data_IF_757404261610
#
_entry.id   IF_757404261610
#
_cell.length_a   1.000
_cell.length_b   1.000
_cell.length_c   1.000
_cell.angle_alpha   90.00
_cell.angle_beta   90.00
_cell.angle_gamma   90.00
#
_symmetry.space_group_name_H-M   'P 1'
#
loop_
_entity.id
_entity.type
_entity.pdbx_description
1 polymer ?
#
# COMPACT_ATOMS: atom_id res chain seq x y z
N UNK A 1 -4.36 -29.14 -0.77
CA UNK A 1 -5.69 -28.55 -1.10
C UNK A 1 -6.24 -27.23 -0.62
N UNK A 2 -5.28 -26.22 -0.19
CA UNK A 2 -5.34 -25.01 0.38
C UNK A 2 -5.61 -24.14 -0.72
N UNK A 3 -4.35 -24.09 -1.66
CA UNK A 3 -4.35 -23.38 -3.01
C UNK A 3 -5.96 -23.73 -4.01
N UNK A 4 -6.18 -24.67 -4.05
CA UNK A 4 -7.63 -24.94 -4.79
C UNK A 4 -8.63 -24.69 -4.07
N UNK A 5 -8.69 -24.33 -2.65
CA UNK A 5 -9.71 -23.80 -1.91
C UNK A 5 -10.14 -22.55 -2.30
N UNK A 6 -8.39 -21.92 -1.76
CA UNK A 6 -8.54 -20.30 -2.27
C UNK A 6 -8.53 -19.59 -3.56
N UNK A 7 -8.11 -20.63 -4.52
CA UNK A 7 -8.28 -20.01 -6.23
C UNK A 7 -9.91 -20.11 -6.13
N UNK A 8 -10.73 -21.12 -5.91
CA UNK A 8 -12.25 -21.35 -6.14
C UNK A 8 -12.30 -19.82 -5.30
N UNK A 9 -11.90 -19.43 -4.02
CA UNK A 9 -12.79 -18.14 -3.56
C UNK A 9 -12.52 -17.03 -4.31
N UNK A 10 -11.12 -17.23 -4.89
CA UNK A 10 -10.72 -15.23 -5.22
C UNK A 10 -11.76 -15.55 -6.65
N UNK A 11 -11.86 -16.67 -7.13
CA UNK A 11 -12.93 -17.06 -8.93
C UNK A 11 -14.38 -16.31 -8.45
N UNK A 12 -14.48 -16.31 -6.86
CA UNK A 12 -16.12 -16.50 -6.39
C UNK A 12 -16.15 -14.82 -5.61
N UNK A 13 -15.05 -14.09 -5.83
CA UNK A 13 -14.61 -12.74 -5.17
C UNK A 13 -15.41 -12.83 -3.55
N UNK A 14 -14.70 -14.25 -2.44
CA UNK A 14 -14.95 -14.33 -1.55
C UNK A 14 -13.66 -14.11 -1.40
N UNK A 15 -13.55 -13.33 -0.14
CA UNK A 15 -12.57 -12.74 1.13
C UNK A 15 -12.20 -13.81 1.54
N UNK A 16 -10.58 -14.04 1.83
CA UNK A 16 -9.44 -14.94 2.43
C UNK A 16 -8.78 -14.25 3.61
N UNK A 17 -8.66 -14.62 4.91
CA UNK A 17 -8.25 -14.35 5.66
C UNK A 17 -6.79 -15.49 6.01
N UNK A 18 -5.72 -15.18 5.62
CA UNK A 18 -4.85 -16.05 5.98
C UNK A 18 -3.64 -15.74 6.68
N UNK A 19 -3.19 -17.04 7.78
CA UNK A 19 -2.41 -17.19 9.17
C UNK A 19 -1.00 -18.28 8.56
N UNK A 20 -0.42 -17.28 8.94
CA UNK A 20 1.20 -17.86 7.90
C UNK A 20 1.87 -18.50 9.33
N UNK A 21 1.23 -19.42 9.81
CA UNK A 21 1.63 -20.07 11.04
C UNK A 21 2.65 -20.61 10.80
N UNK A 22 4.06 -20.24 11.34
CA UNK A 22 5.32 -20.32 11.65
C UNK A 22 6.48 -20.59 10.81
N UNK A 23 5.80 -19.01 9.66
CA UNK A 23 7.20 -19.00 8.24
C UNK A 23 8.01 -18.61 8.96
N UNK A 24 9.31 -18.52 8.34
CA UNK A 24 10.33 -18.41 9.13
C UNK A 24 10.91 -19.23 9.77
N UNK A 25 10.42 -20.46 10.62
CA UNK A 25 10.39 -21.49 11.02
C UNK A 25 11.33 -22.73 10.44
N UNK A 26 10.51 -23.18 9.14
CA UNK A 26 11.09 -24.04 8.57
C UNK A 26 11.01 -24.10 6.96
N UNK A 27 12.02 -24.47 6.42
CA UNK A 27 12.26 -24.19 4.78
C UNK A 27 10.79 -24.61 4.57
N UNK A 28 9.98 -25.53 4.85
CA UNK A 28 8.70 -26.34 4.03
C UNK A 28 8.12 -25.25 4.29
N UNK A 29 7.77 -24.60 5.38
CA UNK A 29 6.75 -24.20 6.08
C UNK A 29 7.08 -22.48 4.82
N UNK A 30 8.11 -22.45 4.75
CA UNK A 30 8.06 -20.61 3.79
C UNK A 30 8.09 -21.58 2.48
N UNK A 31 8.51 -22.29 1.46
CA UNK A 31 8.04 -22.83 0.85
C UNK A 31 6.76 -22.66 -0.02
N UNK A 32 5.90 -23.60 1.55
CA UNK A 32 4.48 -23.53 1.10
C UNK A 32 3.55 -22.56 1.20
N UNK A 33 4.09 -21.61 2.44
CA UNK A 33 3.37 -20.43 1.85
C UNK A 33 3.72 -19.36 0.59
N UNK A 34 5.07 -19.41 -0.18
CA UNK A 34 5.51 -18.97 -1.29
C UNK A 34 4.52 -19.35 -2.39
N UNK A 35 4.38 -20.49 -2.38
CA UNK A 35 3.61 -21.01 -3.60
C UNK A 35 1.94 -21.19 -3.09
N UNK A 36 1.62 -20.92 -2.02
CA UNK A 36 -0.02 -20.30 -1.86
C UNK A 36 0.08 -19.16 -2.94
N UNK A 37 1.03 -18.08 -2.18
CA UNK A 37 0.76 -16.80 -2.40
C UNK A 37 1.10 -16.17 -3.48
N UNK A 38 1.62 -17.44 -4.57
CA UNK A 38 1.66 -16.92 -5.74
C UNK A 38 0.57 -17.31 -6.69
N UNK A 39 -0.31 -18.36 -6.26
CA UNK A 39 -1.63 -19.01 -6.64
C UNK A 39 -2.84 -18.35 -5.97
N UNK A 40 -2.79 -17.67 -5.08
CA UNK A 40 -3.95 -17.36 -3.87
C UNK A 40 -3.90 -15.88 -3.42
N UNK A 41 -4.77 -14.85 -4.02
CA UNK A 41 -4.73 -13.44 -3.33
C UNK A 41 -5.71 -13.55 -2.20
N UNK A 42 -4.67 -13.51 -1.00
CA UNK A 42 -5.44 -13.10 0.37
C UNK A 42 -6.19 -11.98 0.47
N UNK A 43 -7.43 -11.54 0.86
CA UNK A 43 -7.86 -10.35 1.43
C UNK A 43 -7.11 -9.66 3.00
N UNK A 44 -6.72 -10.68 3.86
CA UNK A 44 -6.33 -10.09 4.90
C UNK A 44 -4.78 -11.16 5.03
N UNK A 45 -3.67 -10.93 5.52
CA UNK A 45 -2.61 -11.67 6.24
C UNK A 45 -2.50 -11.45 7.43
N UNK A 46 -2.52 -12.28 8.50
CA UNK A 46 -2.39 -11.83 10.03
C UNK A 46 -1.37 -12.78 10.47
N UNK A 47 -0.30 -12.29 11.16
CA UNK A 47 0.63 -13.06 12.10
C UNK A 47 1.02 -12.47 12.75
N UNK A 48 2.03 -13.08 13.21
CA UNK A 48 3.09 -12.47 14.43
C UNK A 48 4.32 -11.43 13.68
N UNK A 49 4.65 -10.59 15.03
CA UNK A 49 5.79 -9.81 14.36
C UNK A 49 6.99 -10.69 13.45
N UNK A 50 7.60 -12.02 14.04
CA UNK A 50 8.43 -12.63 13.26
C UNK A 50 7.70 -13.31 12.21
N UNK A 51 6.51 -13.86 11.98
CA UNK A 51 5.83 -14.24 11.11
C UNK A 51 6.06 -13.07 9.99
N UNK A 52 5.57 -12.07 10.16
CA UNK A 52 5.39 -11.18 8.74
C UNK A 52 6.50 -10.08 8.46
N UNK A 53 7.89 -10.31 9.45
CA UNK A 53 8.86 -9.80 9.25
C UNK A 53 9.84 -10.98 8.05
N UNK A 54 9.35 -12.33 8.57
CA UNK A 54 9.63 -13.20 7.47
C UNK A 54 9.31 -13.08 6.17
N UNK A 55 7.89 -12.82 6.12
CA UNK A 55 7.03 -12.98 4.84
C UNK A 55 7.85 -11.48 4.12
N UNK A 56 7.84 -10.65 4.56
CA UNK A 56 8.18 -9.32 3.96
C UNK A 56 9.62 -9.16 3.35
N UNK A 57 10.31 -10.68 3.58
CA UNK A 57 11.94 -10.57 3.38
C UNK A 57 12.97 -9.74 3.44
N UNK A 58 12.66 -8.85 4.64
CA UNK A 58 13.13 -8.80 5.79
C UNK A 58 14.11 -9.39 6.51
N UNK A 59 15.64 -9.17 6.43
CA UNK A 59 16.41 -10.29 7.31
C UNK A 59 16.15 -10.60 9.13
N UNK A 60 15.32 -11.29 9.59
CA UNK A 60 15.38 -11.58 11.08
C UNK A 60 16.57 -11.63 11.71
N UNK A 61 17.61 -11.98 11.17
CA UNK A 61 18.61 -12.15 11.62
C UNK A 61 19.64 -11.09 12.14
N UNK A 62 19.27 -9.86 11.82
CA UNK A 62 20.48 -8.91 12.13
C UNK A 62 19.94 -8.12 13.39
N UNK A 63 18.60 -8.69 14.34
CA UNK A 63 18.46 -8.10 15.59
C UNK A 63 17.98 -9.37 16.44
N UNK A 64 18.32 -10.45 16.65
CA UNK A 64 17.99 -11.61 17.15
C UNK A 64 16.97 -11.73 17.94
N UNK A 65 15.63 -12.17 16.54
CA UNK A 65 14.49 -12.39 16.89
C UNK A 65 14.27 -13.37 17.84
N UNK A 66 14.23 -13.22 18.77
CA UNK A 66 13.17 -14.01 20.03
C UNK A 66 11.89 -14.02 19.85
N UNK A 67 11.05 -14.91 20.01
CA UNK A 67 9.72 -14.52 19.95
C UNK A 67 8.88 -13.49 20.77
N UNK A 68 9.82 -12.41 21.49
CA UNK A 68 9.39 -11.71 21.24
C UNK A 68 9.62 -10.32 20.96
N UNK A 69 9.97 -10.15 19.60
CA UNK A 69 10.05 -8.99 18.77
C UNK A 69 9.14 -8.04 18.78
N UNK A 70 8.93 -6.84 19.52
CA UNK A 70 8.26 -5.91 19.49
C UNK A 70 7.40 -5.55 18.16
N UNK A 71 5.76 -5.87 18.14
CA UNK A 71 4.99 -5.34 16.79
C UNK A 71 5.44 -4.13 16.03
N UNK A 72 5.64 -3.29 17.14
CA UNK A 72 6.09 -1.85 16.22
C UNK A 72 7.30 -2.16 15.50
N UNK A 73 8.30 -3.04 15.69
CA UNK A 73 9.31 -3.33 14.87
C UNK A 73 9.06 -3.72 13.38
N UNK A 74 7.94 -4.72 13.33
CA UNK A 74 7.57 -4.90 12.10
C UNK A 74 6.65 -3.99 11.47
N UNK A 75 6.54 -2.78 11.79
CA UNK A 75 5.55 -2.04 10.76
C UNK A 75 6.02 -1.89 9.63
N UNK A 76 7.49 -1.34 9.58
CA UNK A 76 7.83 -1.31 8.17
C UNK A 76 7.51 -2.60 7.18
N UNK A 77 7.51 -4.13 7.90
CA UNK A 77 7.32 -5.36 7.09
C UNK A 77 5.66 -5.70 6.62
N UNK A 78 4.91 -4.99 7.62
CA UNK A 78 3.61 -5.05 7.57
C UNK A 78 3.08 -3.73 6.01
N UNK A 79 3.52 -2.93 6.15
CA UNK A 79 3.10 -2.35 5.23
C UNK A 79 4.03 -2.80 4.20
N UNK A 80 4.89 -3.32 4.13
CA UNK A 80 5.74 -3.97 2.53
C UNK A 80 4.45 -4.73 2.16
N UNK A 81 4.30 -5.89 3.67
CA UNK A 81 3.83 -7.04 3.15
C UNK A 81 1.95 -6.85 2.48
N UNK A 82 1.75 -5.52 3.26
CA UNK A 82 0.02 -5.05 2.94
C UNK A 82 0.55 -4.73 1.21
N UNK A 83 1.62 -4.23 1.13
CA UNK A 83 1.75 -3.17 -0.52
C UNK A 83 2.03 -4.55 -1.54
N UNK A 84 2.91 -5.65 -1.58
CA UNK A 84 3.49 -6.67 -2.25
C UNK A 84 2.13 -7.62 -2.58
N UNK A 85 1.16 -8.23 -1.48
CA UNK A 85 0.31 -9.07 -1.26
C UNK A 85 -0.90 -7.82 -1.66
N UNK A 86 -1.07 -6.44 -1.63
CA UNK A 86 -2.41 -5.69 -1.70
C UNK A 86 -3.34 -6.39 -1.11
N UNK A 87 -3.12 -6.71 0.17
CA UNK A 87 -3.66 -7.23 1.05
C UNK A 87 -3.97 -5.81 2.66
N UNK A 88 -4.52 -6.39 3.23
CA UNK A 88 -4.75 -5.82 4.68
C UNK A 88 -3.56 -6.76 5.53
N UNK A 89 -2.52 -6.15 6.20
CA UNK A 89 -1.82 -6.89 6.94
C UNK A 89 -2.02 -6.62 8.32
N UNK A 90 -2.16 -7.40 9.14
CA UNK A 90 -2.47 -7.60 10.84
C UNK A 90 -1.21 -7.87 11.61
N UNK A 91 -0.40 -7.90 12.37
CA UNK A 91 0.74 -7.76 13.04
C UNK A 91 0.08 -8.57 14.89
N UNK A 92 0.10 -9.00 15.59
CA UNK A 92 -0.19 -9.57 16.84
C UNK A 92 0.81 -9.66 17.72
N UNK A 93 0.68 -8.76 18.81
CA UNK A 93 1.53 -8.49 19.77
C UNK A 93 1.52 -7.58 21.29
N UNK A 94 2.22 -7.45 21.70
CA UNK A 94 1.54 -6.54 22.88
C UNK A 94 0.53 -5.12 22.47
N UNK A 95 1.37 -4.23 21.25
CA UNK A 95 0.36 -3.76 20.81
C UNK A 95 0.30 -3.82 19.40
N UNK A 96 -1.38 -4.35 18.63
CA UNK A 96 -1.35 -5.05 17.48
C UNK A 96 -1.13 -4.02 16.53
N UNK A 97 -0.75 -4.37 15.05
CA UNK A 97 -0.51 -3.41 14.48
C UNK A 97 -1.47 -3.69 13.14
N UNK A 98 -2.26 -2.94 12.65
CA UNK A 98 -3.29 -3.08 11.17
C UNK A 98 -2.60 -2.06 10.41
N UNK A 99 -2.51 -2.88 8.89
CA UNK A 99 -2.40 -1.70 8.03
C UNK A 99 -3.17 -2.29 6.54
N UNK A 100 -3.32 -1.50 5.31
CA UNK A 100 -4.01 -1.40 4.70
C UNK A 100 -2.58 -1.00 3.08
N UNK A 101 -1.50 -0.13 3.30
CA UNK A 101 -1.21 0.70 2.77
C UNK A 101 -0.80 2.16 2.91
N UNK A 102 -2.05 2.58 3.44
CA UNK A 102 -2.55 3.69 3.34
C UNK A 102 -3.01 4.41 5.29
N UNK A 103 -3.55 3.30 5.57
CA UNK A 103 -3.56 3.95 6.85
C UNK A 103 -2.99 2.42 8.32
N UNK A 104 -2.56 3.34 9.24
CA UNK A 104 -1.81 2.28 10.18
C UNK A 104 -2.15 2.78 10.99
N UNK A 105 -3.50 1.25 11.87
CA UNK A 105 -4.03 1.43 13.02
C UNK A 105 -2.82 0.63 14.19
N UNK A 106 -2.88 1.23 15.22
CA UNK A 106 -2.65 0.22 16.65
C UNK A 106 -3.58 0.17 17.53
N UNK A 107 -3.41 -0.87 18.21
CA UNK A 107 -4.65 -1.25 19.19
C UNK A 107 -3.62 -1.44 20.84
N UNK A 108 -4.48 -0.58 21.36
CA UNK A 108 -3.35 -1.14 22.87
C UNK A 108 -4.50 -1.59 23.96
N UNK A 109 -5.16 -2.57 23.21
CA UNK A 109 -6.23 -3.51 24.33
C UNK A 109 -5.22 -4.57 24.48
N UNK A 110 -5.02 -4.96 25.97
CA UNK A 110 -3.82 -6.14 25.75
C UNK A 110 -4.40 -6.59 27.28
N UNK A 111 -4.00 -8.35 27.17
CA UNK A 111 -3.88 -8.70 28.01
C UNK A 111 -3.17 -10.13 28.20
N UNK A 112 -2.20 -9.75 29.29
CA UNK A 112 -0.68 -11.03 29.34
C UNK A 112 -1.67 -12.41 29.40
N UNK A 113 -2.49 -12.53 30.22
CA UNK A 113 -3.32 -13.93 30.26
C UNK A 113 -3.49 -14.47 29.16
N UNK A 114 -4.46 -13.96 27.59
CA UNK A 114 -4.44 -14.23 26.17
C UNK A 114 -2.76 -15.38 25.54
N UNK A 115 -2.12 -15.32 26.28
CA UNK A 115 -0.77 -15.78 26.05
C UNK A 115 -0.49 -17.58 26.70
N UNK A 116 -1.00 -17.71 27.36
CA UNK A 116 -1.58 -19.12 28.63
C UNK A 116 -3.15 -19.62 27.57
N UNK A 117 -3.37 -18.93 26.96
CA UNK A 117 -4.37 -19.55 25.86
C UNK A 117 -4.11 -19.78 24.30
N UNK A 118 -4.11 -21.67 24.23
CA UNK A 118 -3.36 -21.70 23.14
C UNK A 118 -4.46 -21.70 22.18
N UNK A 119 -4.39 -21.23 20.93
CA UNK A 119 -4.98 -20.83 19.62
C UNK A 119 -5.76 -19.86 19.70
N UNK A 120 -5.69 -18.43 20.62
CA UNK A 120 -6.01 -17.18 20.11
C UNK A 120 -6.03 -16.44 19.12
N UNK A 121 -4.60 -16.63 18.44
CA UNK A 121 -3.97 -16.21 17.08
C UNK A 121 -5.05 -17.06 16.05
N UNK A 122 -5.21 -18.12 15.97
CA UNK A 122 -6.52 -18.83 15.26
C UNK A 122 -7.81 -18.11 15.39
N UNK A 123 -7.87 -18.04 16.61
CA UNK A 123 -9.24 -17.07 16.86
C UNK A 123 -9.70 -15.99 16.29
N UNK A 124 -8.60 -15.10 16.60
CA UNK A 124 -8.64 -14.04 16.03
C UNK A 124 -8.98 -14.05 14.45
N UNK A 125 -7.66 -14.79 13.37
CA UNK A 125 -8.46 -15.01 12.02
C UNK A 125 -9.63 -15.63 11.66
N UNK A 126 -10.27 -16.25 13.00
CA UNK A 126 -11.53 -16.71 12.56
C UNK A 126 -12.48 -15.86 13.08
N UNK A 127 -12.54 -14.68 13.75
CA UNK A 127 -12.86 -13.52 13.88
C UNK A 127 -13.01 -12.46 12.48
N UNK A 128 -12.00 -11.81 12.52
CA UNK A 128 -11.59 -11.27 11.31
C UNK A 128 -12.52 -11.66 9.86
N UNK A 129 -12.05 -13.19 9.83
CA UNK A 129 -13.15 -13.78 8.41
C UNK A 129 -14.86 -13.76 8.94
N UNK A 130 -15.38 -13.86 9.98
CA UNK A 130 -16.65 -13.29 10.17
C UNK A 130 -16.76 -11.96 9.94
N UNK A 131 -16.12 -11.11 10.49
CA UNK A 131 -16.68 -9.96 10.28
C UNK A 131 -16.11 -8.99 8.50
N UNK A 132 -15.50 -10.15 7.68
CA UNK A 132 -15.06 -9.84 6.57
C UNK A 132 -16.68 -10.93 5.48
N UNK A 133 -16.72 -12.05 5.78
CA UNK A 133 -17.79 -12.43 5.91
C UNK A 133 -19.53 -11.79 5.69
N UNK A 134 -20.00 -11.16 6.56
CA UNK A 134 -20.53 -10.12 7.39
C UNK A 134 -20.62 -8.81 6.13
N UNK A 135 -19.63 -8.81 5.54
CA UNK A 135 -19.53 -7.43 4.34
C UNK A 135 -19.11 -6.47 5.12
N UNK A 136 -18.36 -6.29 5.88
CA UNK A 136 -17.32 -5.26 6.63
C UNK A 136 -16.22 -5.29 5.70
N UNK A 137 -15.40 -3.85 5.20
CA UNK A 137 -14.29 -3.83 4.90
C UNK A 137 -13.09 -4.37 5.52
N UNK A 138 -12.33 -4.93 4.26
CA UNK A 138 -10.98 -5.79 4.80
C UNK A 138 -9.80 -5.13 6.13
N UNK A 139 -10.24 -3.82 6.25
CA UNK A 139 -9.57 -3.23 7.36
C UNK A 139 -10.09 -3.20 8.42
N UNK A 140 -11.65 -2.70 8.40
CA UNK A 140 -12.54 -3.05 8.96
C UNK A 140 -12.47 -4.54 10.08
N UNK A 141 -12.65 -5.01 8.69
CA UNK A 141 -12.28 -6.23 9.76
C UNK A 141 -11.36 -6.94 10.47
N UNK A 142 -10.05 -6.48 9.78
CA UNK A 142 -8.86 -7.18 10.45
C UNK A 142 -9.06 -6.52 11.95
N UNK A 143 -9.21 -5.28 12.28
CA UNK A 143 -9.48 -4.24 13.14
C UNK A 143 -10.72 -4.87 14.42
N UNK A 144 -11.54 -5.16 13.78
CA UNK A 144 -13.01 -5.61 14.69
C UNK A 144 -12.34 -7.14 15.62
N UNK A 145 -11.87 -8.01 14.30
CA UNK A 145 -11.75 -9.33 14.83
C UNK A 145 -10.65 -9.58 15.98
N UNK A 146 -9.80 -8.60 15.90
CA UNK A 146 -8.33 -8.15 16.92
C UNK A 146 -8.83 -7.58 18.19
N UNK A 147 -9.94 -6.65 17.90
CA UNK A 147 -10.34 -5.84 19.30
C UNK A 147 -11.74 -7.23 20.03
N UNK A 148 -12.02 -8.04 19.10
CA UNK A 148 -13.22 -8.82 19.79
C UNK A 148 -12.13 -9.80 20.56
N UNK A 149 -10.85 -9.87 20.30
CA UNK A 149 -10.15 -11.00 21.16
C UNK A 149 -9.56 -10.27 22.45
N UNK A 150 -8.78 -8.70 22.24
CA UNK A 150 -8.21 -8.55 22.90
C UNK A 150 -9.14 -7.45 24.04
N UNK A 151 -10.56 -6.89 23.56
CA UNK A 151 -11.42 -6.52 24.50
C UNK A 151 -11.74 -7.95 25.49
N UNK A 152 -12.32 -9.17 25.04
CA UNK A 152 -12.55 -9.65 25.56
C UNK A 152 -11.51 -10.27 26.66
N UNK A 153 -10.50 -10.37 26.00
CA UNK A 153 -9.42 -10.88 27.47
C UNK A 153 -8.74 -9.78 28.11
N UNK A 154 -9.21 -8.55 28.23
CA UNK A 154 -8.95 -7.38 28.98
C UNK A 154 -10.29 -7.56 29.92
N UNK A 155 -11.45 -7.38 29.74
CA UNK A 155 -12.24 -8.24 30.60
C UNK A 155 -12.32 -9.29 31.29
N UNK A 156 -12.35 -10.20 30.49
CA UNK A 156 -11.91 -11.56 31.29
C UNK A 156 -10.88 -11.30 32.80
N UNK A 157 -9.39 -10.75 31.87
CA UNK A 157 -8.26 -10.61 32.75
C UNK A 157 -8.67 -10.06 34.44
N UNK A 158 -10.06 -8.57 34.00
CA UNK A 158 -10.32 -7.63 35.31
C UNK A 158 -11.17 -8.67 36.10
N UNK A 159 -12.05 -9.67 35.77
CA UNK A 159 -12.69 -10.57 36.48
C UNK A 159 -12.09 -11.81 37.55
N UNK A 160 -11.03 -12.38 36.46
CA UNK A 160 -9.83 -13.22 37.10
C UNK A 160 -9.34 -12.42 38.18
N UNK A 161 -8.53 -11.08 38.38
CA UNK A 161 -8.14 -10.66 39.37
C UNK A 161 -8.55 -10.59 40.35
N UNK A 162 -10.01 -10.39 40.47
CA UNK A 162 -11.21 -10.33 41.49
C UNK A 162 -11.21 -11.91 42.06
N UNK A 163 -11.56 -12.46 40.99
CA UNK A 163 -12.07 -13.94 41.47
C UNK A 163 -10.98 -14.98 41.97
N UNK A 164 -9.68 -14.52 41.32
CA UNK A 164 -8.34 -15.85 41.27
C UNK A 164 -9.12 -17.44 40.78
N UNK A 165 -9.42 -17.05 40.19
CA UNK A 165 -10.75 -18.48 40.15
C UNK A 165 -9.15 -19.73 38.52
N UNK A 166 -8.27 -19.04 37.55
CA UNK A 166 -7.46 -19.46 37.66
C UNK A 166 -7.80 -19.64 36.38
N UNK A 167 -6.78 -19.63 34.67
CA UNK A 167 -6.72 -19.62 33.52
C UNK A 167 -7.74 -20.88 33.00
N UNK A 168 -8.23 -21.73 33.41
CA UNK A 168 -9.40 -22.33 32.79
C UNK A 168 -10.66 -21.32 32.55
N UNK A 169 -11.28 -20.95 34.15
CA UNK A 169 -12.12 -19.50 33.97
C UNK A 169 -11.91 -18.36 33.57
N UNK A 170 -10.44 -17.98 33.41
CA UNK A 170 -10.38 -16.84 32.57
C UNK A 170 -10.64 -17.34 30.87
N UNK A 171 -10.41 -18.35 30.40
CA UNK A 171 -10.65 -18.79 28.64
C UNK A 171 -12.02 -18.76 28.58
N UNK A 172 -12.72 -19.37 29.61
CA UNK A 172 -14.08 -19.50 29.70
C UNK A 172 -14.93 -18.08 29.71
N UNK A 173 -14.59 -17.44 30.23
CA UNK A 173 -14.76 -15.77 30.13
C UNK A 173 -14.57 -15.28 29.03
N UNK A 174 -13.42 -15.62 28.67
CA UNK A 174 -13.11 -15.00 27.22
C UNK A 174 -13.76 -15.41 25.97
N UNK A 175 -14.12 -16.54 25.93
CA UNK A 175 -15.68 -16.72 25.13
C UNK A 175 -16.79 -16.26 25.34
N UNK A 176 -16.78 -15.81 26.56
CA UNK A 176 -18.33 -15.51 27.00
C UNK A 176 -18.04 -14.23 26.55
N UNK A 177 -17.68 -13.41 26.40
CA UNK A 177 -17.55 -11.86 25.99
C UNK A 177 -17.25 -11.78 24.98
N UNK A 178 -16.50 -12.78 23.91
CA UNK A 178 -16.20 -12.97 22.51
C UNK A 178 -18.13 -12.59 22.14
N UNK A 179 -18.74 -13.52 22.91
CA UNK A 179 -20.32 -14.37 22.00
C UNK A 179 -20.86 -12.68 22.34
N UNK A 180 -21.06 -12.01 23.71
CA UNK A 180 -21.47 -10.82 23.80
C UNK A 180 -21.28 -9.48 23.02
N UNK A 181 -19.67 -9.81 22.55
CA UNK A 181 -19.10 -8.43 21.78
C UNK A 181 -19.86 -8.19 20.97
N UNK A 182 -20.35 -6.99 21.14
CA UNK A 182 -21.02 -5.87 20.27
C UNK A 182 -20.70 -4.29 19.70
N UNK A 183 -21.05 -3.56 19.34
CA UNK A 183 -20.68 -2.14 18.58
C UNK A 183 -21.02 -1.53 20.13
N UNK A 184 -21.34 -1.62 21.28
CA UNK A 184 -20.89 -0.91 22.35
C UNK A 184 -19.54 -1.12 23.53
N UNK A 185 -19.21 -2.23 23.00
CA UNK A 185 -17.94 -2.85 23.01
C UNK A 185 -16.61 -2.44 22.61
N UNK A 186 -16.61 -2.31 21.37
CA UNK A 186 -16.03 -1.28 20.18
C UNK A 186 -16.34 0.07 20.82
N UNK A 187 -16.88 0.77 21.38
CA UNK A 187 -17.24 2.27 21.15
C UNK A 187 -16.84 2.96 22.34
N UNK A 188 -16.71 2.02 23.63
CA UNK A 188 -16.65 2.27 24.90
C UNK A 188 -15.18 1.71 25.30
N UNK A 189 -14.63 0.39 25.21
CA UNK A 189 -13.60 -0.15 25.38
C UNK A 189 -12.33 -0.21 24.17
N UNK A 190 -12.79 0.28 22.83
CA UNK A 190 -11.47 0.19 21.79
C UNK A 190 -10.32 1.36 22.80
N UNK A 191 -9.32 0.99 22.23
CA UNK A 191 -7.95 1.72 22.68
C UNK A 191 -7.63 1.70 21.22
N UNK A 192 -7.61 2.32 20.17
CA UNK A 192 -7.20 2.68 19.13
C UNK A 192 -6.30 3.95 18.78
N UNK A 193 -5.43 3.70 18.08
CA UNK A 193 -4.85 5.08 17.39
C UNK A 193 -4.76 4.49 16.04
N UNK A 194 -5.17 5.98 15.02
CA UNK A 194 -5.56 6.13 13.39
C UNK A 194 -4.62 6.52 13.64
N UNK A 195 -3.20 6.59 12.40
CA UNK A 195 -2.92 7.25 11.46
C UNK A 195 -2.61 7.14 9.84
N UNK A 196 -3.05 8.01 8.92
CA UNK A 196 -2.23 7.86 7.75
C UNK A 196 -1.19 7.52 7.46
N UNK A 197 -0.54 6.62 6.27
CA UNK A 197 0.75 6.40 5.85
C UNK A 197 1.35 7.60 5.39
N UNK A 198 2.46 7.88 5.48
CA UNK A 198 2.64 8.79 4.73
C UNK A 198 3.31 8.40 3.05
N UNK A 199 2.43 9.33 2.28
CA UNK A 199 1.94 8.71 0.82
C UNK A 199 3.44 7.99 0.40
N UNK A 200 3.25 6.92 -0.40
CA UNK A 200 4.57 6.55 -1.17
C UNK A 200 5.17 7.78 -2.23
N UNK A 201 4.24 8.11 -2.97
CA UNK A 201 4.45 8.87 -4.11
C UNK A 201 3.49 10.85 -3.91
N UNK A 202 4.00 11.08 -3.02
CA UNK A 202 2.82 12.15 -3.10
C UNK A 202 3.69 13.34 -3.83
N UNK A 203 4.34 13.47 -4.59
CA UNK A 203 5.15 14.32 -5.43
C UNK A 203 5.47 13.18 -7.16
N UNK A 204 5.14 13.17 -7.56
CA UNK A 204 5.23 12.63 -9.04
C UNK A 204 5.64 13.27 -10.13
N UNK A 205 7.23 13.22 -10.68
CA UNK A 205 7.58 14.05 -11.89
C UNK A 205 7.72 13.73 -12.96
N UNK A 206 7.02 13.69 -13.83
CA UNK A 206 7.15 13.26 -15.31
C UNK A 206 8.18 14.42 -16.38
N UNK A 207 8.60 14.20 -16.73
CA UNK A 207 9.97 14.81 -17.44
C UNK A 207 9.12 15.35 -18.83
N UNK A 208 9.61 16.44 -18.96
CA UNK A 208 9.42 17.37 -20.29
C UNK A 208 10.82 18.20 -20.58
N UNK A 209 11.35 17.97 -21.36
CA UNK A 209 13.27 18.79 -21.41
C UNK A 209 12.32 20.41 -22.01
N UNK A 210 11.18 20.14 -22.90
CA UNK A 210 10.64 21.94 -23.50
C UNK A 210 10.53 22.37 -22.19
N UNK A 211 9.64 21.89 -21.24
CA UNK A 211 9.12 22.74 -19.92
C UNK A 211 10.86 23.11 -19.34
N UNK A 212 11.61 22.68 -19.61
CA UNK A 212 13.23 23.65 -18.81
C UNK A 212 13.19 24.09 -19.02
N UNK A 213 12.71 25.06 -19.94
CA UNK A 213 12.84 26.64 -20.83
C UNK A 213 14.38 27.00 -20.83
N UNK A 214 15.46 25.79 -21.55
CA UNK A 214 16.80 26.12 -21.77
C UNK A 214 17.55 26.08 -20.54
N UNK A 215 17.26 25.62 -19.04
CA UNK A 215 17.74 24.84 -18.01
C UNK A 215 18.43 23.95 -18.23
N UNK A 216 19.49 23.51 -17.74
CA UNK A 216 19.71 22.22 -17.54
C UNK A 216 18.77 21.07 -16.84
N UNK A 217 18.06 20.25 -17.92
CA UNK A 217 17.54 18.72 -17.46
C UNK A 217 17.58 18.24 -16.71
N UNK A 218 19.21 17.66 -16.44
CA UNK A 218 19.62 16.82 -15.59
C UNK A 218 19.35 17.37 -14.08
N UNK A 219 19.81 18.43 -13.81
CA UNK A 219 19.83 19.65 -12.39
C UNK A 219 18.25 19.72 -12.28
N UNK A 220 17.63 20.40 -13.12
CA UNK A 220 16.16 20.67 -12.75
C UNK A 220 15.64 19.35 -12.36
N UNK A 221 15.94 17.98 -13.03
CA UNK A 221 15.11 16.86 -12.36
C UNK A 221 15.84 16.73 -10.96
N UNK A 222 16.98 16.60 -10.73
CA UNK A 222 17.59 16.73 -9.34
C UNK A 222 17.12 17.59 -8.50
N UNK A 223 17.10 18.74 -8.80
CA UNK A 223 16.68 19.95 -8.11
C UNK A 223 15.29 19.61 -7.76
N UNK A 224 14.13 18.84 -8.22
CA UNK A 224 13.20 18.42 -8.18
C UNK A 224 12.56 17.14 -7.09
N UNK A 225 13.26 16.08 -7.16
CA UNK A 225 14.39 15.14 -6.45
C UNK A 225 14.20 15.72 -4.90
N UNK A 226 15.39 16.65 -4.40
CA UNK A 226 15.86 17.34 -3.25
C UNK A 226 14.41 18.28 -2.83
N UNK A 227 14.09 18.88 -3.59
CA UNK A 227 12.34 19.59 -3.32
C UNK A 227 10.97 18.05 -2.94
N UNK A 228 11.71 16.83 -2.93
CA UNK A 228 10.40 16.15 -2.21
C UNK A 228 9.69 14.99 -3.24
N UNK A 229 10.03 15.33 -4.81
CA UNK A 229 9.64 14.15 -5.58
C UNK A 229 10.47 12.26 -4.84
N UNK A 230 8.95 11.68 -5.23
CA UNK A 230 9.56 10.13 -4.84
C UNK A 230 9.51 9.46 -5.82
N UNK A 231 8.97 9.76 -7.05
CA UNK A 231 8.85 9.15 -8.65
C UNK A 231 9.76 9.98 -9.71
N UNK A 232 9.90 9.54 -10.27
CA UNK A 232 10.10 10.54 -11.57
C UNK A 232 9.58 9.27 -13.06
N UNK A 233 9.06 9.83 -13.92
CA UNK A 233 8.79 9.43 -15.39
C UNK A 233 9.75 10.31 -16.10
N UNK A 234 10.68 9.33 -16.95
CA UNK A 234 11.32 9.80 -18.18
C UNK A 234 10.57 9.62 -19.29
N UNK A 235 9.44 10.61 -19.97
CA UNK A 235 8.67 10.50 -20.73
C UNK A 235 9.24 11.45 -22.06
N UNK A 236 9.66 10.84 -23.03
CA UNK A 236 10.05 11.17 -24.20
C UNK A 236 9.39 11.02 -25.92
N UNK A 237 8.63 11.69 -26.20
CA UNK A 237 7.91 10.79 -27.83
C UNK A 237 8.67 10.77 -28.98
N UNK A 238 9.60 11.77 -29.07
CA UNK A 238 10.08 12.72 -30.39
C UNK A 238 11.87 12.13 -30.61
N UNK A 239 12.02 11.29 -29.31
CA UNK A 239 13.81 10.99 -29.21
C UNK A 239 13.88 9.91 -30.07
N UNK A 240 15.39 9.71 -30.61
CA UNK A 240 15.46 8.35 -31.26
C UNK A 240 15.90 8.05 -29.63
N UNK A 241 15.75 6.02 -30.15
CA UNK A 241 15.90 5.56 -29.08
C UNK A 241 17.21 5.19 -28.74
N UNK A 242 18.10 5.11 -29.58
CA UNK A 242 19.69 5.62 -28.76
C UNK A 242 19.96 6.77 -27.74
N UNK A 243 19.27 7.51 -27.93
CA UNK A 243 19.56 9.21 -27.03
C UNK A 243 18.46 8.88 -25.95
N UNK A 244 17.79 8.04 -25.89
CA UNK A 244 16.14 7.75 -24.83
C UNK A 244 17.10 7.16 -24.13
N UNK A 245 17.29 5.94 -24.39
CA UNK A 245 18.69 4.53 -23.94
C UNK A 245 19.55 5.55 -22.99
N UNK A 246 20.39 6.64 -24.03
CA UNK A 246 21.47 6.79 -22.60
C UNK A 246 20.81 8.31 -21.97
N UNK A 247 19.69 9.13 -22.28
CA UNK A 247 19.39 9.82 -21.36
C UNK A 247 18.63 9.15 -20.08
N UNK A 248 18.06 7.52 -20.10
CA UNK A 248 17.60 6.71 -19.43
C UNK A 248 18.49 6.45 -18.47
N UNK A 249 19.53 5.80 -18.54
CA UNK A 249 20.82 5.28 -17.53
C UNK A 249 21.09 6.72 -17.09
N UNK A 250 21.28 7.67 -17.28
CA UNK A 250 21.91 8.75 -16.38
C UNK A 250 20.89 9.60 -15.37
N UNK A 251 19.25 9.27 -15.87
CA UNK A 251 18.21 9.43 -15.01
C UNK A 251 17.97 8.92 -13.40
N UNK A 252 18.03 7.53 -14.41
CA UNK A 252 18.40 6.37 -13.47
C UNK A 252 19.65 6.17 -12.02
N UNK A 253 20.50 6.71 -12.70
CA UNK A 253 21.32 7.20 -11.71
C UNK A 253 21.56 8.15 -10.88
N UNK A 254 20.76 9.20 -11.27
CA UNK A 254 20.21 10.39 -10.46
C UNK A 254 19.46 9.78 -9.34
N UNK A 255 18.33 9.30 -10.04
CA UNK A 255 17.19 8.70 -9.25
C UNK A 255 17.76 7.90 -8.17
N UNK A 256 18.20 6.51 -8.10
CA UNK A 256 18.81 5.12 -7.27
C UNK A 256 19.68 6.38 -6.50
N UNK A 257 20.78 7.04 -6.66
CA UNK A 257 22.00 8.22 -5.83
C UNK A 257 20.52 8.33 -4.62
N UNK A 258 19.30 9.38 -4.93
CA UNK A 258 18.94 9.41 -4.11
C UNK A 258 17.63 8.98 -3.37
N UNK A 259 17.52 7.64 -4.14
CA UNK A 259 16.63 6.45 -3.43
C UNK A 259 14.97 6.75 -3.80
N UNK A 260 15.27 7.65 -5.43
CA UNK A 260 13.86 7.73 -5.81
C UNK A 260 13.52 6.52 -6.92
N UNK A 261 12.39 6.09 -6.91
CA UNK A 261 11.83 5.42 -7.98
C UNK A 261 11.87 6.02 -9.68
N UNK A 262 12.65 4.72 -10.23
CA UNK A 262 12.58 5.78 -11.93
C UNK A 262 11.91 4.53 -12.79
N UNK A 263 11.11 5.36 -13.41
CA UNK A 263 10.13 4.80 -14.55
C UNK A 263 9.81 5.63 -15.54
N UNK A 264 10.00 4.43 -16.58
CA UNK A 264 9.60 4.63 -18.33
C UNK A 264 8.36 4.83 -18.81
N UNK A 265 8.11 5.71 -19.57
CA UNK A 265 6.65 5.69 -20.43
C UNK A 265 6.86 5.37 -21.61
N UNK A 266 5.67 4.51 -21.88
CA UNK A 266 5.40 3.56 -22.42
C UNK A 266 6.11 2.50 -23.61
N UNK A 267 7.63 2.98 -23.33
CA UNK A 267 8.58 1.91 -24.22
C UNK A 267 9.55 1.01 -22.96
N UNK A 268 8.68 -0.37 -22.51
CA UNK A 268 9.00 -1.41 -22.07
C UNK A 268 10.19 -2.05 -22.26
N UNK A 269 10.64 -2.00 -24.00
CA UNK A 269 12.40 -2.16 -24.29
C UNK A 269 13.23 -1.56 -23.53
N UNK A 270 12.70 -0.29 -23.52
CA UNK A 270 14.09 0.61 -22.67
C UNK A 270 14.06 0.44 -21.43
N UNK A 271 12.84 0.42 -20.67
CA UNK A 271 12.63 0.36 -19.36
C UNK A 271 14.01 -1.29 -18.75
N UNK A 272 13.53 -2.37 -19.58
CA UNK A 272 14.21 -3.46 -19.26
C UNK A 272 15.58 -3.16 -19.64
N UNK A 273 16.05 -2.53 -21.02
CA UNK A 273 17.18 -2.10 -21.26
C UNK A 273 18.33 -1.33 -20.43
N UNK A 274 17.65 -0.54 -19.47
CA UNK A 274 18.27 0.56 -18.61
C UNK A 274 17.87 -0.26 -17.18
N UNK A 275 17.37 -1.39 -17.02
CA UNK A 275 17.32 -1.97 -15.58
C UNK A 275 16.57 -0.85 -15.02
N UNK A 276 15.29 -0.16 -15.35
CA UNK A 276 14.27 0.97 -14.49
C UNK A 276 13.68 0.11 -13.50
N UNK A 277 13.41 0.65 -12.74
CA UNK A 277 12.34 0.30 -11.24
C UNK A 277 10.76 0.24 -11.79
N UNK A 278 10.76 0.66 -13.03
CA UNK A 278 9.29 0.14 -13.93
C UNK A 278 9.12 1.28 -15.43
N UNK A 279 8.13 1.04 -15.69
CA UNK A 279 7.32 1.83 -16.46
C UNK A 279 5.85 1.85 -16.32
N UNK A 280 5.61 2.74 -16.77
CA UNK A 280 4.06 3.65 -17.13
C UNK A 280 3.51 3.54 -18.52
N UNK A 281 2.41 3.15 -17.88
CA UNK A 281 1.68 2.69 -19.56
C UNK A 281 0.24 3.82 -19.81
N UNK A 282 -0.04 3.84 -20.54
CA UNK A 282 -1.43 4.10 -21.37
C UNK A 282 -2.44 3.48 -21.73
N UNK A 283 -3.55 3.82 -22.18
CA UNK A 283 -4.83 2.78 -22.12
C UNK A 283 -4.32 1.90 -23.66
N UNK A 284 -3.54 3.17 -24.91
CA UNK A 284 -3.47 2.69 -26.01
C UNK A 284 -1.70 1.52 -26.03
N UNK A 285 -1.22 1.72 -24.81
CA UNK A 285 -0.08 1.10 -24.90
C UNK A 285 -0.54 -0.31 -24.91
N UNK A 286 0.86 -1.65 -24.38
CA UNK A 286 0.76 -2.52 -23.89
C UNK A 286 0.09 -2.95 -22.95
N UNK A 287 -0.96 -4.33 -22.81
CA UNK A 287 -1.97 -4.62 -21.59
C UNK A 287 -1.24 -4.58 -20.22
N UNK A 288 -1.62 -4.10 -18.77
CA UNK A 288 -0.61 -4.61 -17.65
C UNK A 288 -0.20 -5.98 -17.85
N UNK A 289 -1.09 -7.27 -17.64
CA UNK A 289 -0.84 -8.56 -18.00
C UNK A 289 0.43 -8.81 -18.83
N UNK A 290 0.57 -8.26 -20.27
CA UNK A 290 1.60 -8.49 -21.25
C UNK A 290 2.72 -7.91 -20.53
N UNK A 291 2.40 -6.43 -20.01
CA UNK A 291 4.03 -5.92 -19.43
C UNK A 291 4.26 -6.26 -18.29
N UNK A 292 3.62 -6.95 -17.24
CA UNK A 292 4.16 -7.85 -16.05
C UNK A 292 4.29 -8.99 -16.38
N UNK A 293 3.98 -9.96 -17.14
CA UNK A 293 4.54 -11.35 -17.93
C UNK A 293 6.21 -10.82 -18.60
N UNK A 294 5.94 -9.81 -19.10
CA UNK A 294 7.91 -9.39 -20.14
C UNK A 294 8.50 -8.72 -18.12
N UNK A 295 8.00 -8.29 -17.65
CA UNK A 295 8.49 -7.47 -17.00
C UNK A 295 9.07 -8.01 -15.60
N UNK A 296 8.12 -8.60 -15.10
CA UNK A 296 7.96 -9.68 -13.71
C UNK A 296 7.46 -8.85 -12.73
N UNK A 297 6.90 -9.54 -11.96
CA UNK A 297 6.39 -8.82 -10.38
C UNK A 297 6.92 -8.13 -9.57
N UNK A 298 8.25 -8.27 -9.93
CA UNK A 298 8.41 -7.36 -8.54
C UNK A 298 9.51 -5.51 -9.51
N UNK A 299 8.89 -5.56 -10.75
CA UNK A 299 9.44 -4.12 -11.29
C UNK A 299 7.50 -3.25 -11.36
N UNK A 300 7.75 -1.95 -10.74
CA UNK A 300 6.89 -1.04 -10.91
C UNK A 300 6.01 -0.90 -12.40
N UNK A 301 4.38 -0.99 -12.42
CA UNK A 301 3.96 -1.12 -13.63
C UNK A 301 2.41 0.23 -13.28
N UNK A 302 2.44 1.41 -13.70
CA UNK A 302 1.90 2.31 -13.56
C UNK A 302 0.82 2.46 -14.75
N UNK A 303 -0.48 3.04 -14.46
CA UNK A 303 -1.48 2.99 -15.95
C UNK A 303 -2.27 3.90 -15.40
N UNK A 304 -2.69 4.64 -16.80
CA UNK A 304 -3.36 5.50 -16.90
C UNK A 304 -4.89 5.35 -16.52
N UNK A 305 -5.62 5.98 -16.45
CA UNK A 305 -6.83 5.67 -16.01
C UNK A 305 -7.58 6.75 -15.96
N UNK A 306 -9.13 6.94 -16.64
CA UNK A 306 -10.10 8.18 -17.00
C UNK A 306 -11.46 7.55 -15.91
N UNK A 307 -11.32 6.53 -15.72
CA UNK A 307 -13.06 5.88 -15.33
C UNK A 307 -12.89 4.65 -14.09
N UNK A 308 -13.81 4.52 -13.31
CA UNK A 308 -13.93 3.21 -12.93
C UNK A 308 -13.56 1.91 -13.26
N UNK A 309 -14.01 1.68 -14.64
CA UNK A 309 -13.46 0.17 -15.59
C UNK A 309 -12.05 0.59 -15.41
N UNK A 310 -11.39 1.29 -15.87
CA UNK A 310 -10.30 1.50 -16.36
C UNK A 310 -9.74 1.20 -15.03
N UNK A 311 -9.91 1.55 -13.88
CA UNK A 311 -9.11 1.69 -12.62
C UNK A 311 -9.77 0.79 -12.16
N UNK A 312 -10.36 -0.18 -12.01
CA UNK A 312 -10.86 -1.49 -11.54
C UNK A 312 -9.73 -2.87 -12.31
N UNK A 313 -10.19 -2.72 -13.52
CA UNK A 313 -9.45 -3.51 -14.39
C UNK A 313 -7.37 -2.94 -13.85
N UNK A 314 -7.33 -1.95 -14.10
CA UNK A 314 -5.37 -1.70 -13.53
C UNK A 314 -5.56 -2.66 -12.24
N UNK A 315 -6.07 -2.25 -11.50
CA UNK A 315 -6.15 -2.41 -10.03
C UNK A 315 -6.06 -4.48 -10.61
N UNK A 316 -6.87 -5.16 -11.52
CA UNK A 316 -7.38 -6.41 -11.17
C UNK A 316 -6.37 -7.24 -11.69
N UNK A 317 -5.21 -6.54 -13.09
CA UNK A 317 -4.10 -7.29 -13.51
C UNK A 317 -3.30 -6.79 -12.79
N UNK A 318 -2.78 -5.84 -11.90
CA UNK A 318 -1.52 -5.95 -11.04
C UNK A 318 -0.96 -4.58 -11.27
N UNK A 319 -1.59 -3.82 -11.52
CA UNK A 319 -1.07 -2.12 -11.65
C UNK A 319 -0.38 -1.89 -10.10
N UNK A 320 0.38 -1.26 -10.43
CA UNK A 320 0.96 -0.67 -9.12
C UNK A 320 0.82 0.70 -8.44
N UNK A 321 0.32 1.65 -9.02
CA UNK A 321 -0.39 2.55 -8.95
C UNK A 321 -1.49 3.24 -10.28
N UNK A 322 -2.25 3.91 -10.50
CA UNK A 322 -3.20 4.37 -11.21
C UNK A 322 -2.52 6.23 -11.18
N UNK A 323 -2.69 6.29 -12.72
CA UNK A 323 -2.30 8.28 -12.85
C UNK A 323 -3.84 8.56 -13.36
N UNK A 324 -4.17 9.05 -12.88
CA UNK A 324 -5.74 9.92 -12.77
C UNK A 324 -5.83 11.22 -13.75
N UNK A 325 -6.33 11.26 -14.43
CA UNK A 325 -6.49 12.86 -15.36
C UNK A 325 -7.29 12.86 -16.45
N UNK A 326 -6.87 13.38 -17.61
CA UNK A 326 -6.70 14.92 -17.17
C UNK A 326 -7.37 15.74 -16.33
N UNK A 327 -7.47 16.30 -14.96
CA UNK A 327 -8.00 17.52 -14.06
C UNK A 327 -8.35 18.66 -14.38
N UNK A 328 -7.52 19.07 -15.17
CA UNK A 328 -7.32 20.24 -15.79
C UNK A 328 -6.58 20.47 -17.30
N UNK A 329 -7.11 21.00 -17.84
CA UNK A 329 -6.49 21.07 -19.35
C UNK A 329 -5.00 21.58 -19.13
N UNK A 330 -4.77 21.15 -20.20
CA UNK A 330 -3.02 20.87 -20.28
C UNK A 330 -2.88 20.49 -21.83
N UNK A 331 -1.53 21.38 -21.96
CA UNK A 331 -0.93 20.87 -23.64
C UNK A 331 0.04 20.50 -23.79
N UNK A 332 0.12 19.27 -22.38
CA UNK A 332 1.00 18.00 -23.13
C UNK A 332 0.27 16.31 -23.50
N UNK A 333 -1.22 16.75 -23.25
CA UNK A 333 -1.63 15.50 -24.03
C UNK A 333 -2.77 16.18 -24.43
N UNK A 334 -3.53 16.96 -25.69
CA UNK A 334 -4.18 17.59 -25.92
C UNK A 334 -5.51 16.42 -26.09
N UNK A 335 -5.82 15.10 -26.38
CA UNK A 335 -6.64 13.78 -26.41
C UNK A 335 -7.05 13.56 -25.01
N UNK A 336 -7.28 14.14 -23.67
CA UNK A 336 -7.79 13.56 -22.65
C UNK A 336 -8.63 14.41 -21.99
N UNK A 337 -9.92 13.85 -22.23
CA UNK A 337 -11.18 14.40 -21.30
C UNK A 337 -10.80 14.52 -19.86
N UNK A 338 -11.63 15.79 -19.66
CA UNK A 338 -11.31 15.97 -18.31
C UNK A 338 -12.12 15.03 -17.00
N UNK A 339 -11.41 14.70 -15.99
CA UNK A 339 -11.86 13.98 -15.25
C UNK A 339 -12.42 14.19 -13.83
N UNK A 340 -13.78 14.61 -13.68
CA UNK A 340 -14.49 15.22 -12.29
C UNK A 340 -13.70 14.47 -10.94
N UNK A 341 -14.32 15.24 -10.13
CA UNK A 341 -13.62 15.23 -9.22
C UNK A 341 -14.53 14.05 -8.03
N UNK A 342 -15.99 13.68 -8.57
CA UNK A 342 -16.54 12.82 -8.23
C UNK A 342 -16.31 11.03 -8.64
N UNK A 343 -15.87 11.08 -9.95
CA UNK A 343 -14.55 10.10 -10.50
C UNK A 343 -13.79 9.78 -9.29
N UNK A 344 -13.01 11.16 -9.16
CA UNK A 344 -11.89 10.92 -8.72
C UNK A 344 -12.01 10.02 -6.67
N UNK A 345 -13.26 10.54 -6.13
CA UNK A 345 -13.54 10.17 -5.13
C UNK A 345 -14.31 8.53 -5.41
N UNK A 346 -14.72 8.17 -5.79
CA UNK A 346 -15.46 6.85 -6.03
C UNK A 346 -14.12 5.98 -6.46
N UNK A 347 -13.08 6.52 -7.13
CA UNK A 347 -12.13 5.85 -6.94
C UNK A 347 -11.38 5.48 -6.09
N UNK A 348 -10.68 6.91 -5.60
CA UNK A 348 -10.09 6.51 -4.19
C UNK A 348 -10.77 5.59 -3.21
N UNK A 349 -11.86 5.32 -3.13
CA UNK A 349 -12.95 4.88 -2.32
C UNK A 349 -13.11 3.25 -2.58
N UNK A 350 -12.53 3.31 -3.95
CA UNK A 350 -12.90 1.15 -4.41
C UNK A 350 -11.58 1.14 -4.51
N UNK A 351 -10.62 2.01 -5.50
CA UNK A 351 -9.54 1.42 -5.50
C UNK A 351 -8.26 1.20 -4.17
N UNK A 352 -7.64 0.27 -4.24
CA UNK A 352 -6.53 -0.30 -3.29
C UNK A 352 -5.45 0.53 -3.65
N UNK A 353 -4.95 0.51 -4.53
CA UNK A 353 -3.48 0.88 -5.16
C UNK A 353 -3.72 2.28 -5.04
N UNK A 354 -2.01 3.04 -4.89
CA UNK A 354 -2.55 4.64 -4.88
C UNK A 354 -2.82 5.16 -6.47
N UNK A 355 -3.48 6.19 -5.87
CA UNK A 355 -4.61 7.03 -7.22
C UNK A 355 -3.82 8.37 -7.11
N UNK A 356 -2.90 8.82 -8.45
CA UNK A 356 -2.21 9.90 -8.45
C UNK A 356 -2.87 10.70 -9.98
N UNK A 357 -3.38 12.00 -9.08
CA UNK A 357 -4.29 12.87 -9.92
C UNK A 357 -2.90 13.50 -10.99
N UNK A 358 -3.31 13.52 -12.24
CA UNK A 358 -2.09 14.13 -13.41
C UNK A 358 -3.12 15.29 -14.18
N UNK A 359 -2.62 16.11 -14.56
CA UNK A 359 -3.00 16.90 -15.78
C UNK A 359 -3.07 18.39 -15.28
N UNK A 360 -1.87 19.11 -15.97
CA UNK A 360 -2.37 20.93 -15.43
C UNK A 360 -2.67 21.19 -13.79
N UNK A 361 -2.02 20.04 -13.11
CA UNK A 361 -1.79 20.57 -11.76
C UNK A 361 -0.19 21.59 -11.36
N UNK A 362 -0.57 22.41 -11.09
CA UNK A 362 0.69 22.69 -10.18
C UNK A 362 0.39 24.22 -9.14
N UNK A 363 0.77 25.61 -8.86
CA UNK A 363 0.56 25.90 -7.56
C UNK A 363 -0.59 26.21 -7.97
N UNK A 364 -1.30 26.41 -6.29
CA UNK A 364 -2.96 26.68 -6.42
C UNK A 364 -3.77 26.38 -7.01
N UNK A 365 -3.28 25.24 -7.62
CA UNK A 365 -4.30 24.45 -7.71
C UNK A 365 -4.51 22.82 -6.91
N UNK A 366 -3.71 22.85 -6.22
CA UNK A 366 -3.59 21.43 -5.45
C UNK A 366 -5.16 21.63 -4.53
N UNK A 367 -5.32 22.94 -3.72
CA UNK A 367 -6.74 22.91 -2.88
C UNK A 367 -8.01 22.37 -3.57
N UNK A 368 -7.81 22.49 -5.24
CA UNK A 368 -9.18 21.64 -5.90
C UNK A 368 -9.19 20.21 -5.46
N UNK A 369 -8.31 19.45 -5.22
CA UNK A 369 -8.19 18.06 -4.84
C UNK A 369 -8.41 17.78 -3.63
N UNK A 370 -9.19 19.11 -2.49
CA UNK A 370 -9.23 18.43 -1.14
C UNK A 370 -10.53 17.94 -0.93
N UNK A 371 -10.11 16.49 -0.44
CA UNK A 371 -11.42 16.15 0.16
C UNK A 371 -11.51 14.57 -0.90
N UNK A 372 -10.58 14.18 -1.72
CA UNK A 372 -11.10 13.30 -3.09
C UNK A 372 -10.27 11.94 -2.46
N UNK A 373 -9.26 11.96 -1.37
CA UNK A 373 -8.72 11.19 -1.01
C UNK A 373 -7.28 10.38 -2.07
N UNK A 374 -7.01 11.16 -3.22
CA UNK A 374 -5.61 10.93 -3.71
C UNK A 374 -4.52 10.65 -3.06
N UNK A 375 -3.38 9.84 -3.57
CA UNK A 375 -2.55 9.31 -2.79
C UNK A 375 -1.81 9.71 -3.30
N UNK A 376 -1.04 10.89 -4.15
CA UNK A 376 -0.76 11.92 -4.89
C UNK A 376 -0.49 12.89 -5.70
N UNK A 377 0.97 13.81 -6.19
CA UNK A 377 -0.29 14.61 -7.46
C UNK A 377 1.29 14.51 -8.52
N UNK A 378 0.70 14.55 -10.22
CA UNK A 378 2.01 14.09 -10.80
C UNK A 378 1.58 16.01 -11.61
N UNK A 379 2.97 16.51 -11.59
CA UNK A 379 3.77 17.59 -11.88
C UNK A 379 4.22 17.33 -13.15
N UNK A 380 4.63 17.92 -13.79
CA UNK A 380 5.01 18.54 -15.19
C UNK A 380 6.00 20.17 -15.41
N UNK A 381 5.53 20.94 -16.16
CA UNK A 381 5.75 22.15 -16.53
C UNK A 381 5.88 23.35 -15.16
N UNK A 382 4.94 23.00 -13.76
CA UNK A 382 5.32 23.83 -13.11
C UNK A 382 6.29 23.88 -12.12
N UNK A 383 6.59 22.57 -12.42
CA UNK A 383 8.30 22.09 -11.48
C UNK A 383 9.25 22.62 -12.59
N UNK A 384 9.18 21.66 -13.70
CA UNK A 384 10.41 22.14 -14.30
C UNK A 384 10.63 23.67 -15.12
N UNK A 385 9.52 24.22 -15.12
CA UNK A 385 9.24 25.52 -15.47
C UNK A 385 10.05 26.58 -14.66
N UNK A 386 9.64 26.43 -13.11
CA UNK A 386 10.00 27.22 -12.38
C UNK A 386 11.67 28.03 -12.15
N UNK A 387 11.39 28.82 -11.58
CA UNK A 387 12.92 28.84 -11.56
C UNK A 387 14.10 28.38 -10.77
N UNK A 388 13.38 28.07 -9.67
CA UNK A 388 13.92 26.77 -8.62
C UNK A 388 13.30 26.09 -8.53
N UNK A 389 13.43 24.98 -9.83
CA UNK A 389 12.69 23.41 -9.20
C UNK A 389 12.55 22.69 -7.58
N UNK A 390 13.66 23.12 -7.10
CA UNK A 390 13.55 22.72 -5.77
C UNK A 390 12.29 23.11 -5.15
N UNK A 391 12.89 24.42 -5.13
CA UNK A 391 11.66 25.26 -3.93
C UNK A 391 10.36 24.92 -4.31
N UNK A 392 9.93 24.78 -5.60
CA UNK A 392 8.86 24.89 -6.07
C UNK A 392 7.98 23.70 -5.74
N UNK A 393 8.76 21.96 -6.17
CA UNK A 393 8.56 21.15 -5.78
C UNK A 393 8.14 20.73 -4.43
N UNK A 394 9.03 21.68 -3.27
CA UNK A 394 9.02 21.63 -1.50
C UNK A 394 7.50 22.28 -1.17
N UNK A 395 6.88 23.68 -1.97
CA UNK A 395 5.87 23.92 -1.77
C UNK A 395 4.67 23.06 -2.01
N UNK A 396 4.80 22.94 -3.52
CA UNK A 396 3.55 21.75 -3.81
C UNK A 396 3.58 20.49 -2.83
N UNK A 397 4.61 19.83 -2.65
CA UNK A 397 4.57 18.62 -1.35
C UNK A 397 3.85 19.04 -0.42
N UNK A 398 3.97 20.34 0.30
CA UNK A 398 3.56 21.08 1.51
C UNK A 398 2.19 21.28 1.07
N UNK A 399 1.56 22.22 -0.09
CA UNK A 399 -0.09 22.10 -0.65
C UNK A 399 -0.70 20.62 -0.53
N UNK A 400 0.10 20.17 -1.09
CA UNK A 400 -0.34 18.53 -0.87
C UNK A 400 -0.83 17.73 0.30
N UNK A 401 0.29 18.13 1.11
CA UNK A 401 0.01 17.67 2.18
C UNK A 401 -1.15 18.12 3.54
N UNK A 402 -1.33 19.59 3.10
CA UNK A 402 -2.61 20.75 3.52
C UNK A 402 -4.00 20.15 3.15
N UNK A 403 -4.04 19.38 1.67
CA UNK A 403 -5.08 18.75 0.96
C UNK A 403 -5.93 17.05 2.08
N UNK A 404 -4.80 16.81 2.07
CA UNK A 404 -5.02 15.06 2.55
C UNK A 404 -4.87 15.25 3.80
N UNK A 405 -6.45 14.95 4.09
CA UNK A 405 -6.97 14.24 5.02
C UNK A 405 -8.44 14.50 5.71
#
# INVERSE_FOLDING_TARGET
>A
TMIKAGKTANDHNIGIVLDPVGVGATQFRNEAIVDLLAEVQPTIIKGNASEIMSLSGMDTKSKGVDSGADSLEAIDAALRVARDHRCVCAVTGRIDIITDGRYLVKIYNESDLLSYITGTGCMITSLAASFLGGGASPLVSAVAGILAMSIAGEEAAVRESEENNGIASYREDVMNNIYKFNQYSIRDLAKIEVEKVEYKYPIYLVTDEKACKGKDFYKSVEASIMGGARIVQLREKDMDTRDFYERALRLKEICHKHGVDFVINDRLDIALAVDADGVHLGQSDMTIQMAKKIIGHKKIVGISAKNMEEALEAQKYGADYIGVGAIFATDTKKDSGLVDLDTIREMTDKIHIPVLAIGGIGLGKVDYLRGTGIDGICAISDILGADDPEARTRVLLEEFRSIGI
#
